data_IF_621108532298
#
_entry.id   IF_621108532298
#
_cell.length_a   1.000
_cell.length_b   1.000
_cell.length_c   1.000
_cell.angle_alpha   90.00
_cell.angle_beta   90.00
_cell.angle_gamma   90.00
#
_symmetry.space_group_name_H-M   'P 1'
#
loop_
_entity.id
_entity.type
_entity.pdbx_description
1 polymer ?
#
# COMPACT_ATOMS: atom_id res chain seq x y z
N UNK A 1 9.29 -16.07 11.87
CA UNK A 1 9.40 -14.42 11.24
C UNK A 1 8.23 -14.81 10.65
N UNK A 2 7.38 -13.54 10.60
CA UNK A 2 6.02 -13.42 9.65
C UNK A 2 6.96 -13.22 8.39
N UNK A 3 6.12 -13.52 7.48
CA UNK A 3 7.09 -13.60 5.82
C UNK A 3 5.77 -12.67 5.13
N UNK A 4 6.13 -11.99 4.31
CA UNK A 4 5.31 -10.31 3.34
C UNK A 4 5.50 -11.39 2.00
N UNK A 5 4.04 -11.70 1.73
CA UNK A 5 4.18 -12.34 0.52
C UNK A 5 2.88 -11.45 -0.15
N UNK A 6 3.22 -11.34 -1.47
CA UNK A 6 2.49 -10.08 -2.44
C UNK A 6 1.50 -11.17 -3.50
N UNK A 7 0.69 -10.71 -3.35
CA UNK A 7 -0.48 -11.22 -4.76
C UNK A 7 -0.15 -11.14 -5.76
N UNK A 8 -0.45 -11.90 -6.53
CA UNK A 8 -0.21 -11.27 -8.60
C UNK A 8 -1.16 -9.62 -8.62
N UNK A 9 -2.35 -9.97 -7.93
CA UNK A 9 -3.11 -8.64 -8.07
C UNK A 9 -2.61 -7.49 -7.25
N UNK A 10 -2.12 -7.46 -6.52
CA UNK A 10 -1.14 -6.79 -5.24
C UNK A 10 -0.57 -5.80 -6.11
N UNK A 11 0.41 -6.53 -6.28
CA UNK A 11 1.27 -5.79 -7.55
C UNK A 11 1.07 -5.31 -9.04
N UNK A 12 -0.12 -5.67 -9.81
CA UNK A 12 -0.72 -4.89 -10.31
C UNK A 12 -1.56 -4.07 -10.16
N UNK A 13 -1.75 -3.97 -8.93
CA UNK A 13 -2.82 -2.85 -8.38
C UNK A 13 -1.76 -1.68 -8.17
N UNK A 14 -0.15 -1.99 -7.64
CA UNK A 14 0.34 -0.66 -7.38
C UNK A 14 1.33 -0.86 -8.35
N UNK A 15 1.16 -0.98 -9.45
CA UNK A 15 1.63 -0.51 -11.27
C UNK A 15 0.75 0.22 -11.50
N UNK A 16 -0.70 -0.17 -11.40
CA UNK A 16 -1.54 0.90 -11.40
C UNK A 16 -1.62 2.40 -11.01
N UNK A 17 -1.83 2.16 -9.73
CA UNK A 17 -1.11 3.61 -9.06
C UNK A 17 -0.50 4.64 -9.45
N UNK A 18 0.82 3.71 -9.87
CA UNK A 18 1.55 4.77 -11.05
C UNK A 18 1.79 4.87 -12.00
N UNK A 19 1.45 3.96 -12.93
CA UNK A 19 0.47 4.03 -14.05
C UNK A 19 -0.28 5.66 -14.39
N UNK A 20 -1.57 5.47 -13.53
CA UNK A 20 -2.16 6.63 -13.27
C UNK A 20 -1.77 8.36 -12.83
N UNK A 21 -0.76 8.09 -12.20
CA UNK A 21 -0.04 9.16 -11.17
C UNK A 21 0.66 9.74 -12.46
N UNK A 22 1.74 8.48 -13.13
CA UNK A 22 2.75 9.19 -13.39
C UNK A 22 2.40 10.17 -15.05
N UNK A 23 1.59 10.05 -15.44
CA UNK A 23 1.02 11.25 -16.44
C UNK A 23 0.76 12.30 -16.17
N UNK A 24 0.34 12.73 -14.97
CA UNK A 24 0.33 13.67 -14.17
C UNK A 24 1.40 14.29 -13.14
N UNK A 25 1.97 13.47 -12.99
CA UNK A 25 3.69 14.12 -12.12
C UNK A 25 4.52 12.61 -11.79
N UNK A 26 5.11 12.31 -12.45
CA UNK A 26 6.28 10.83 -12.20
C UNK A 26 7.13 11.13 -10.80
N UNK A 27 7.00 12.43 -10.46
CA UNK A 27 7.45 12.60 -8.83
C UNK A 27 6.76 11.80 -7.85
N UNK A 28 5.24 12.76 -8.46
CA UNK A 28 3.60 11.73 -6.83
C UNK A 28 3.78 10.31 -7.33
N UNK A 29 3.85 9.80 -8.67
CA UNK A 29 3.63 8.45 -8.94
C UNK A 29 4.70 7.37 -8.10
N UNK A 30 6.43 8.28 -8.39
CA UNK A 30 6.99 7.59 -7.56
C UNK A 30 7.11 7.97 -6.19
N UNK A 31 6.99 8.69 -5.49
CA UNK A 31 6.58 8.81 -4.12
C UNK A 31 5.34 7.86 -3.11
N UNK A 32 4.17 7.57 -4.32
CA UNK A 32 3.34 6.55 -3.89
C UNK A 32 3.82 5.31 -3.76
N UNK A 33 4.48 4.51 -4.72
CA UNK A 33 4.82 3.63 -4.88
C UNK A 33 6.10 3.91 -3.71
N UNK A 34 6.76 4.50 -3.22
CA UNK A 34 7.81 4.42 -2.30
C UNK A 34 7.06 4.17 -0.86
N UNK A 35 5.72 5.25 -0.69
CA UNK A 35 5.33 4.94 -0.09
C UNK A 35 4.74 3.80 0.42
N UNK A 36 4.20 3.28 -0.16
CA UNK A 36 3.37 1.38 -0.02
C UNK A 36 4.63 0.85 0.07
N UNK A 37 5.49 0.68 -0.38
CA UNK A 37 6.87 -0.49 -0.08
C UNK A 37 7.30 -0.27 1.17
N UNK A 38 7.36 1.23 2.02
CA UNK A 38 7.45 1.54 3.47
C UNK A 38 6.42 1.10 4.29
N UNK A 39 5.39 1.15 4.03
CA UNK A 39 4.39 1.18 4.94
C UNK A 39 4.38 -0.81 5.01
N UNK A 40 4.52 -1.45 3.78
CA UNK A 40 4.87 -2.86 3.52
C UNK A 40 5.51 -3.13 4.84
N UNK A 41 6.67 -2.51 4.56
CA UNK A 41 7.80 -3.29 5.68
C UNK A 41 7.73 -3.09 7.13
N UNK A 42 6.58 -2.06 7.33
CA UNK A 42 5.91 -2.17 8.72
C UNK A 42 4.76 -3.19 8.83
N UNK A 43 3.85 -3.42 8.37
CA UNK A 43 3.85 -4.80 8.31
C UNK A 43 4.34 -5.86 8.49
N UNK A 44 5.26 -6.04 7.53
CA UNK A 44 6.33 -7.22 8.14
C UNK A 44 6.76 -7.20 9.46
N UNK A 45 7.09 -6.18 10.07
CA UNK A 45 7.50 -5.88 11.53
C UNK A 45 5.99 -6.58 12.41
N UNK A 46 5.66 -5.59 12.31
CA UNK A 46 3.83 -5.99 13.42
C UNK A 46 2.93 -6.32 12.79
N UNK A 47 2.94 -7.70 12.46
CA UNK A 47 1.13 -8.25 11.17
C UNK A 47 0.12 -7.55 11.52
N UNK A 48 -0.56 -7.65 12.95
CA UNK A 48 -1.69 -7.21 13.52
C UNK A 48 -1.76 -5.70 13.42
N UNK A 49 -0.96 -4.96 13.08
CA UNK A 49 -1.00 -3.50 12.75
C UNK A 49 -2.04 -3.07 11.42
N UNK A 50 -3.19 -2.21 12.22
CA UNK A 50 -4.24 -1.81 11.04
C UNK A 50 -5.66 -2.35 11.46
N UNK A 51 -6.91 -0.96 11.04
CA UNK A 51 -7.75 -1.74 11.74
C UNK A 51 -8.57 -2.61 10.97
N UNK A 52 -9.57 -3.46 11.66
CA UNK A 52 -10.59 -4.76 10.60
C UNK A 52 -11.19 -4.08 9.79
N UNK A 53 -10.47 -4.30 8.50
CA UNK A 53 -11.52 -4.19 7.03
C UNK A 53 -13.01 -4.26 6.96
N UNK A 54 -13.94 -3.46 7.22
CA UNK A 54 -15.80 -3.47 7.58
C UNK A 54 -16.27 -4.39 6.73
N UNK A 55 -15.66 -4.09 5.72
CA UNK A 55 -16.46 -5.00 4.04
C UNK A 55 -15.80 -6.12 4.03
N UNK A 56 -15.10 -7.00 4.76
CA UNK A 56 -14.11 -8.21 4.24
C UNK A 56 -14.36 -8.99 5.68
N UNK A 57 -13.92 -10.52 4.90
CA UNK A 57 -14.01 -11.52 6.37
C UNK A 57 -12.89 -10.67 7.66
N UNK A 58 -13.43 -11.24 9.02
CA UNK A 58 -12.59 -10.34 9.87
C UNK A 58 -11.18 -11.21 9.98
N UNK A 59 -10.75 -11.83 9.12
CA UNK A 59 -8.86 -11.95 8.84
C UNK A 59 -8.16 -10.53 8.26
N UNK A 60 -8.98 -9.73 7.46
CA UNK A 60 -8.32 -8.71 6.75
C UNK A 60 -8.08 -7.09 6.85
N UNK A 61 -7.27 -7.01 7.10
CA UNK A 61 -7.10 -5.66 7.97
C UNK A 61 -6.69 -4.73 6.81
N UNK A 62 -7.15 -3.48 7.25
CA UNK A 62 -6.84 -2.28 6.36
C UNK A 62 -5.63 -1.50 6.81
N UNK A 63 -4.75 -1.08 5.94
CA UNK A 63 -3.55 0.02 6.60
C UNK A 63 -3.58 0.99 5.96
N UNK A 64 -3.75 2.52 6.64
CA UNK A 64 -3.91 3.91 5.71
C UNK A 64 -2.56 4.10 5.46
N UNK A 65 -2.06 4.54 4.53
CA UNK A 65 -1.33 4.84 3.86
C UNK A 65 -1.39 6.46 3.40
N UNK A 66 -1.04 7.30 4.34
CA UNK A 66 -1.32 8.47 4.08
C UNK A 66 -0.16 9.55 3.32
N UNK A 67 -1.30 10.31 1.76
CA UNK A 67 -0.02 10.64 0.71
C UNK A 67 0.29 12.08 1.77
N UNK A 68 1.25 12.42 1.92
CA UNK A 68 1.74 13.52 2.28
C UNK A 68 1.31 14.85 1.58
N UNK A 69 0.40 16.10 2.35
CA UNK A 69 0.26 17.04 1.81
C UNK A 69 0.04 18.05 0.70
N UNK A 70 0.16 17.21 -0.30
CA UNK A 70 -0.02 17.70 -1.42
C UNK A 70 -1.54 17.10 -2.39
N UNK A 71 -3.07 17.82 -1.76
CA UNK A 71 -3.72 17.51 -2.10
C UNK A 71 -3.96 18.72 -3.17
#
# INVERSE_FOLDING_TARGET
MPELIWTPAALRDVQHCYRFLAPKSPTAASRAVTMIREGMRIIKAHPETGRLAVKMDPKFREWLIGVGDSG
#
